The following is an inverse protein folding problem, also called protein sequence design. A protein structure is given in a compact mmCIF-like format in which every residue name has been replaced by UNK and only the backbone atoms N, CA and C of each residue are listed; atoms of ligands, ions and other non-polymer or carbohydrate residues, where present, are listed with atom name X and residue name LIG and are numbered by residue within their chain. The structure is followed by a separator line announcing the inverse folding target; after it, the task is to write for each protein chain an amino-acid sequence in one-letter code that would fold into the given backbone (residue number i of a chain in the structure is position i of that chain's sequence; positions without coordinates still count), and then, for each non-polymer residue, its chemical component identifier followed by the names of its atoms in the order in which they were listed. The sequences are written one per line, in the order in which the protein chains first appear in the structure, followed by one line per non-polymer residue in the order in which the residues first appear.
data_IF_038713100706
#
_entry.id   IF_038713100706
#
_cell.length_a   1.000
_cell.length_b   1.000
_cell.length_c   1.000
_cell.angle_alpha   90.00
_cell.angle_beta   90.00
_cell.angle_gamma   90.00
#
_symmetry.space_group_name_H-M   'P 1'
#
loop_
_entity.id
_entity.type
_entity.pdbx_description
1 polymer ?
#
# COMPACT_ATOMS: atom_id res chain seq x y z
N UNK A 1 6.31 -3.16 -17.85
CA UNK A 1 5.14 -3.58 -19.05
C UNK A 1 5.74 -5.46 -19.73
N UNK A 2 6.56 -6.15 -19.13
CA UNK A 2 7.08 -7.38 -18.78
C UNK A 2 5.43 -8.03 -17.96
N UNK A 3 5.56 -8.05 -17.00
CA UNK A 3 4.87 -8.48 -15.79
C UNK A 3 3.16 -8.62 -15.98
N UNK A 4 2.64 -8.07 -17.46
CA UNK A 4 1.16 -8.08 -17.22
C UNK A 4 1.20 -9.38 -18.68
N UNK A 5 2.04 -9.51 -19.26
CA UNK A 5 1.79 -10.88 -20.33
C UNK A 5 1.94 -12.00 -20.07
N UNK A 6 2.88 -12.02 -18.54
CA UNK A 6 3.26 -13.67 -18.21
C UNK A 6 1.28 -13.84 -17.75
N UNK A 7 0.23 -13.38 -17.56
CA UNK A 7 -0.47 -13.78 -17.25
C UNK A 7 -1.85 -14.46 -18.30
N UNK A 8 -1.55 -14.31 -19.48
CA UNK A 8 -2.29 -15.19 -20.62
C UNK A 8 -1.67 -16.31 -20.75
N UNK A 9 -0.15 -16.80 -20.80
CA UNK A 9 0.35 -17.87 -21.11
C UNK A 9 0.49 -19.08 -20.10
N UNK A 10 0.50 -18.42 -18.67
CA UNK A 10 0.64 -19.61 -17.60
C UNK A 10 -0.38 -20.14 -17.03
N UNK A 11 -0.20 -21.39 -16.48
CA UNK A 11 -1.37 -22.11 -15.63
C UNK A 11 -1.74 -21.52 -14.17
N UNK A 12 -3.07 -20.99 -13.88
CA UNK A 12 -3.59 -20.03 -13.35
C UNK A 12 -3.45 -19.92 -11.65
N UNK A 13 -3.17 -21.21 -11.01
CA UNK A 13 -2.65 -21.55 -9.62
C UNK A 13 -1.04 -21.15 -9.58
N UNK A 14 -0.33 -21.40 -10.38
CA UNK A 14 0.72 -20.80 -10.32
C UNK A 14 1.40 -19.47 -10.77
N UNK A 15 0.36 -18.72 -11.27
CA UNK A 15 0.41 -17.71 -11.25
C UNK A 15 -0.12 -16.48 -10.04
N UNK A 16 -1.32 -17.20 -9.33
CA UNK A 16 -1.55 -17.09 -7.74
C UNK A 16 -0.63 -17.24 -7.32
N UNK A 17 0.26 -18.19 -6.90
CA UNK A 17 1.17 -18.38 -5.86
C UNK A 17 2.37 -17.37 -6.27
N UNK A 18 2.96 -17.15 -7.14
CA UNK A 18 3.68 -15.95 -7.37
C UNK A 18 3.47 -14.35 -7.17
N UNK A 19 2.21 -14.15 -7.80
CA UNK A 19 1.72 -12.62 -7.39
C UNK A 19 1.56 -12.59 -6.13
N UNK A 20 1.26 -13.51 -5.29
CA UNK A 20 1.07 -13.95 -3.43
C UNK A 20 2.50 -13.30 -3.19
N UNK A 21 3.88 -14.27 -3.53
CA UNK A 21 4.98 -14.14 -2.57
C UNK A 21 5.62 -13.14 -2.59
N UNK A 22 5.59 -12.06 -4.35
CA UNK A 22 5.80 -10.61 -4.66
C UNK A 22 4.51 -9.74 -3.52
N UNK A 23 3.94 -9.70 -3.36
CA UNK A 23 2.66 -8.82 -2.86
C UNK A 23 2.81 -9.03 -1.18
N UNK A 24 2.77 -10.52 -0.49
CA UNK A 24 3.26 -10.38 0.71
C UNK A 24 3.89 -9.56 1.44
N UNK A 25 3.16 -9.05 2.71
CA UNK A 25 3.55 -7.81 3.57
C UNK A 25 4.57 -8.33 4.20
N UNK A 26 5.68 -7.78 5.01
CA UNK A 26 6.21 -8.02 5.98
C UNK A 26 5.51 -8.21 7.38
N UNK A 27 6.49 -8.54 8.32
CA UNK A 27 5.48 -8.73 9.84
C UNK A 27 5.27 -7.63 10.87
N UNK A 28 6.23 -6.53 10.51
CA UNK A 28 6.69 -5.24 10.49
C UNK A 28 5.50 -4.32 9.95
N UNK A 29 5.45 -4.30 8.96
CA UNK A 29 4.30 -3.90 8.22
C UNK A 29 2.83 -4.20 8.67
N UNK A 30 2.55 -5.77 9.07
CA UNK A 30 1.41 -5.82 9.35
C UNK A 30 0.91 -5.78 11.27
N UNK A 31 2.08 -5.11 12.17
CA UNK A 31 1.97 -5.05 13.30
C UNK A 31 1.78 -3.45 12.84
N UNK A 32 2.65 -2.51 11.99
CA UNK A 32 2.24 -1.19 11.92
C UNK A 32 1.02 -0.72 11.31
N UNK A 33 0.31 -2.10 10.44
CA UNK A 33 -0.94 -1.09 10.14
C UNK A 33 -1.63 -1.50 11.14
N UNK A 34 -2.11 -2.20 12.32
CA UNK A 34 -2.95 -1.81 13.62
C UNK A 34 -3.48 -0.75 14.29
N UNK A 35 -2.19 -0.01 14.64
CA UNK A 35 -2.26 1.28 14.98
C UNK A 35 -2.73 2.45 13.50
N UNK A 36 -2.22 2.53 12.58
CA UNK A 36 -2.54 2.51 11.32
C UNK A 36 -4.21 2.64 10.90
N UNK A 37 -4.70 1.16 10.79
CA UNK A 37 -6.29 1.12 10.72
C UNK A 37 -6.92 1.63 12.16
N UNK A 38 -6.72 1.91 13.29
CA UNK A 38 -7.06 2.52 14.56
C UNK A 38 -7.17 4.29 13.87
N UNK A 39 -6.02 4.86 13.73
CA UNK A 39 -6.02 6.39 13.05
C UNK A 39 -7.06 6.50 12.11
N UNK A 40 -7.48 5.38 11.19
CA UNK A 40 -8.51 5.80 10.36
C UNK A 40 -10.17 5.66 10.72
N UNK A 41 -10.15 4.44 11.42
CA UNK A 41 -11.53 4.65 11.77
C UNK A 41 -11.62 5.31 12.79
N UNK A 42 -10.66 6.39 13.55
CA UNK A 42 -11.38 7.50 14.59
C UNK A 42 -11.30 8.80 13.67
N UNK A 43 -10.60 8.59 12.85
CA UNK A 43 -10.79 9.58 11.97
C UNK A 43 -12.25 9.64 11.12
N UNK A 44 -12.63 8.82 10.65
CA UNK A 44 -14.26 7.96 9.78
C UNK A 44 -15.13 8.39 11.34
N UNK A 45 -14.88 8.15 12.52
CA UNK A 45 -15.93 8.22 13.60
C UNK A 45 -15.80 9.75 13.55
N UNK A 46 -15.05 10.54 13.82
CA UNK A 46 -14.73 12.75 14.01
C UNK A 46 -15.77 12.67 12.59
N UNK A 47 -15.36 12.42 11.27
CA UNK A 47 -16.22 12.72 9.88
C UNK A 47 -17.67 12.35 9.94
N UNK A 48 -17.80 11.12 10.80
CA UNK A 48 -19.37 10.47 10.58
C UNK A 48 -20.17 12.04 11.69
N UNK A 49 -19.24 12.57 12.77
CA UNK A 49 -19.70 13.70 13.87
C UNK A 49 -19.85 14.98 13.34
N UNK A 50 -19.38 14.85 11.62
CA UNK A 50 -19.83 16.22 10.80
C UNK A 50 -18.77 17.31 11.03
N UNK A 51 -17.31 16.59 11.40
CA UNK A 51 -16.21 17.14 11.01
C UNK A 51 -15.37 16.95 9.62
N UNK A 52 -15.05 18.21 9.19
CA UNK A 52 -14.48 18.36 8.19
C UNK A 52 -12.79 17.19 7.55
N UNK A 53 -12.12 16.89 6.96
CA UNK A 53 -10.73 16.22 6.32
C UNK A 53 -9.52 17.16 7.34
N UNK A 54 -9.77 18.49 6.78
CA UNK A 54 -8.54 19.52 7.20
C UNK A 54 -8.91 20.25 8.34
N UNK A 55 -9.82 19.52 9.10
CA UNK A 55 -10.37 20.01 10.66
C UNK A 55 -10.09 18.93 11.24
N UNK A 56 -9.89 17.48 11.19
CA UNK A 56 -9.49 16.05 11.48
C UNK A 56 -7.50 16.36 11.56
N UNK A 57 -7.36 16.59 10.29
CA UNK A 57 -5.94 16.67 9.96
C UNK A 57 -5.02 18.05 10.61
N UNK A 58 -5.51 18.99 10.94
CA UNK A 58 -5.40 20.17 11.98
C UNK A 58 -5.20 20.34 13.18
N UNK A 59 -6.64 19.74 13.79
CA UNK A 59 -6.89 20.17 15.21
C UNK A 59 -6.58 18.73 16.00
N UNK A 60 -6.17 17.52 15.58
CA UNK A 60 -5.66 16.48 16.31
C UNK A 60 -3.93 16.26 16.35
N UNK A 61 -3.51 17.71 15.94
CA UNK A 61 -2.09 17.41 16.27
C UNK A 61 -1.68 16.85 17.43
N UNK A 62 -1.72 15.95 17.48
CA UNK A 62 -1.01 14.63 18.79
C UNK A 62 -1.83 15.23 20.20
N UNK A 63 -1.89 16.54 20.95
CA UNK A 63 -2.02 16.82 22.38
C UNK A 63 -3.43 15.84 22.76
N UNK A 64 -4.60 16.15 21.61
CA UNK A 64 -5.72 14.78 22.47
C UNK A 64 -5.49 13.63 22.30
N UNK A 65 -4.80 13.18 21.22
CA UNK A 65 -5.03 11.65 20.99
C UNK A 65 -3.90 11.02 22.43
N UNK A 66 -3.27 11.73 23.48
CA UNK A 66 -2.47 11.13 24.15
C UNK A 66 -3.47 11.07 25.49
N UNK A 67 -4.76 12.11 25.61
CA UNK A 67 -5.88 11.26 26.93
C UNK A 67 -6.50 10.43 26.14
N UNK A 68 -6.67 9.99 24.65
CA UNK A 68 -7.40 8.80 24.32
C UNK A 68 -6.73 7.95 24.00
N UNK A 69 -5.65 7.49 24.89
CA UNK A 69 -4.75 6.74 25.38
C UNK A 69 -4.10 5.77 23.59
N UNK A 70 -4.59 6.80 22.62
CA UNK A 70 -3.42 6.14 21.39
C UNK A 70 -2.32 6.05 21.43
N UNK A 71 -1.62 7.04 22.18
CA UNK A 71 -0.19 6.66 22.49
C UNK A 71 0.44 5.29 22.92
N UNK A 72 -0.81 4.66 23.68
CA UNK A 72 -0.47 3.25 24.01
C UNK A 72 -0.36 2.12 22.53
N UNK A 73 -1.16 2.50 21.54
CA UNK A 73 -1.35 2.19 20.28
C UNK A 73 -0.20 2.55 19.11
N UNK A 74 0.00 3.51 19.38
CA UNK A 74 0.50 4.04 18.24
C UNK A 74 1.79 5.08 19.21
N UNK A 75 2.91 4.09 19.84
CA UNK A 75 4.01 5.19 20.47
C UNK A 75 4.86 5.72 19.55
N UNK A 76 4.91 7.14 19.83
CA UNK A 76 5.34 8.24 18.88
C UNK A 76 6.56 8.02 19.73
N UNK A 77 7.48 7.22 19.95
CA UNK A 77 8.87 7.35 20.58
C UNK A 77 9.68 8.54 19.90
N UNK A 78 10.02 9.92 20.72
CA UNK A 78 10.85 10.74 20.48
C UNK A 78 12.12 9.45 19.51
N UNK A 79 12.66 10.30 18.38
CA UNK A 79 13.72 9.94 18.03
C UNK A 79 14.77 10.30 18.84
N UNK A 80 15.26 9.32 20.12
CA UNK A 80 16.50 9.63 20.32
C UNK A 80 17.73 10.19 19.38
N UNK A 81 18.62 10.98 20.07
CA UNK A 81 19.51 11.74 18.59
C UNK A 81 20.30 10.29 17.58
N UNK A 82 20.20 10.61 16.72
CA UNK A 82 21.04 9.93 15.74
C UNK A 82 22.58 9.56 15.49
N UNK A 83 22.88 8.90 16.45
CA UNK A 83 24.25 8.34 16.29
C UNK A 83 25.20 8.70 15.25
N UNK A 84 26.08 9.41 15.11
CA UNK A 84 26.95 9.79 13.77
C UNK A 84 27.34 8.42 13.74
N UNK A 85 27.69 7.95 12.04
CA UNK A 85 28.20 6.52 11.94
C UNK A 85 28.95 6.80 10.52
N UNK A 86 29.53 6.03 10.02
CA UNK A 86 30.28 6.01 8.85
C UNK A 86 29.73 5.26 7.43
N UNK A 87 28.35 4.61 7.91
CA UNK A 87 27.51 3.72 7.17
C UNK A 87 26.16 3.70 7.22
N UNK A 88 25.49 3.70 6.27
CA UNK A 88 23.68 3.52 6.14
C UNK A 88 23.51 2.49 7.55
N UNK A 89 22.47 2.82 7.86
CA UNK A 89 21.43 1.88 8.34
C UNK A 89 20.91 1.19 7.72
N UNK A 90 20.49 -0.06 7.36
CA UNK A 90 19.62 -0.95 7.01
C UNK A 90 18.27 -0.44 6.38
N UNK A 91 17.77 -0.08 7.38
CA UNK A 91 16.17 0.32 7.31
C UNK A 91 16.20 1.85 6.85
N UNK A 92 17.35 2.71 6.48
CA UNK A 92 17.67 4.05 6.27
C UNK A 92 17.04 5.18 6.95
N UNK A 93 17.20 4.39 8.22
CA UNK A 93 16.64 5.29 9.59
C UNK A 93 17.83 6.39 9.58
N UNK A 94 18.10 8.01 9.77
CA UNK A 94 18.98 8.69 10.36
C UNK A 94 19.48 9.47 9.39
N UNK A 95 19.28 8.71 7.63
CA UNK A 95 19.51 9.31 6.70
C UNK A 95 19.27 11.11 6.71
N UNK A 96 18.09 11.53 7.43
CA UNK A 96 17.32 12.80 7.64
C UNK A 96 17.82 12.89 8.94
N UNK A 97 18.95 13.84 9.62
CA UNK A 97 19.28 13.48 11.04
C UNK A 97 18.09 14.43 11.68
N UNK A 98 17.53 15.45 10.82
CA UNK A 98 16.52 16.38 11.60
C UNK A 98 14.81 15.56 11.34
N UNK A 99 15.00 14.94 10.37
CA UNK A 99 13.76 14.00 10.57
C UNK A 99 13.69 12.46 10.54
N UNK A 100 14.36 12.06 11.06
CA UNK A 100 15.31 10.26 10.78
C UNK A 100 14.40 9.37 10.56
N UNK A 101 12.66 9.50 10.21
CA UNK A 101 11.98 8.71 9.62
C UNK A 101 11.56 9.05 7.92
N UNK A 102 12.12 10.38 7.82
CA UNK A 102 12.25 10.44 6.16
C UNK A 102 12.87 9.31 4.88
N UNK A 103 12.31 9.10 4.49
CA UNK A 103 12.49 7.46 3.52
C UNK A 103 12.65 6.00 4.74
N UNK A 104 12.74 6.13 5.38
CA UNK A 104 13.29 4.98 6.27
C UNK A 104 11.91 3.77 5.96
N UNK A 105 12.14 2.56 6.16
CA UNK A 105 11.59 1.25 5.91
C UNK A 105 10.33 1.38 6.85
N UNK A 106 9.37 0.89 6.75
CA UNK A 106 8.04 0.73 7.20
C UNK A 106 7.44 1.86 7.33
N UNK A 107 7.99 3.22 6.76
CA UNK A 107 6.95 4.23 6.64
C UNK A 107 6.06 4.49 5.43
N UNK A 108 4.48 4.99 5.35
CA UNK A 108 3.62 5.89 4.89
C UNK A 108 4.65 6.54 3.61
N UNK A 109 4.09 6.05 2.59
CA UNK A 109 4.58 6.81 1.40
C UNK A 109 3.18 8.37 1.35
N UNK A 110 4.84 9.18 1.07
CA UNK A 110 4.50 10.96 0.99
C UNK A 110 3.77 10.92 0.02
N UNK A 111 2.34 12.21 0.54
CA UNK A 111 1.95 12.36 -0.56
C UNK A 111 2.16 14.02 -1.60
N UNK A 112 2.34 13.65 -3.10
CA UNK A 112 2.54 15.12 -3.72
C UNK A 112 0.81 15.57 -3.64
N UNK A 113 0.48 14.97 -3.71
CA UNK A 113 -1.30 15.54 -3.65
C UNK A 113 -2.10 14.88 -2.41
N UNK A 114 -3.50 15.37 -2.09
CA UNK A 114 -4.35 15.05 -1.09
C UNK A 114 -4.99 13.87 -1.50
N UNK A 115 -5.25 12.81 -0.72
CA UNK A 115 -5.83 11.89 -0.89
C UNK A 115 -6.98 11.91 -1.68
N UNK A 116 -7.56 10.85 -2.34
CA UNK A 116 -8.99 10.89 -2.94
C UNK A 116 -9.77 10.07 -2.77
N UNK A 117 -10.57 9.96 -1.81
CA UNK A 117 -11.18 8.89 -1.38
C UNK A 117 -12.84 9.21 -1.09
N UNK A 118 -13.91 8.06 -1.72
CA UNK A 118 -15.16 8.74 -1.88
C UNK A 118 -15.56 9.28 -0.53
N UNK A 119 -15.00 9.03 1.00
CA UNK A 119 -15.41 9.37 2.24
C UNK A 119 -14.32 10.32 2.61
N UNK A 120 -13.35 10.83 1.47
CA UNK A 120 -12.29 11.16 1.76
C UNK A 120 -11.08 11.01 2.95
N UNK A 121 -11.24 9.36 3.25
CA UNK A 121 -10.52 8.70 4.17
C UNK A 121 -10.16 7.29 4.07
N UNK A 122 -10.96 6.83 3.44
CA UNK A 122 -10.05 5.49 3.32
C UNK A 122 -11.88 4.62 1.80
N UNK A 123 -12.88 4.87 1.74
CA UNK A 123 -13.23 3.97 0.92
C UNK A 123 -13.31 4.44 -0.57
N UNK A 124 -13.15 3.13 -1.15
CA UNK A 124 -12.70 3.23 -2.49
C UNK A 124 -13.77 4.33 -3.23
N UNK A 125 -12.64 5.22 -4.14
CA UNK A 125 -13.55 6.34 -4.97
C UNK A 125 -14.79 6.08 -5.74
N UNK A 126 -15.74 6.92 -5.46
CA UNK A 126 -16.41 7.20 -6.54
C UNK A 126 -16.79 7.99 -8.12
N UNK A 127 -17.59 8.10 -8.94
CA UNK A 127 -17.60 8.83 -9.89
C UNK A 127 -18.00 10.30 -9.66
N UNK A 128 -17.56 11.29 -9.92
CA UNK A 128 -18.25 12.70 -10.07
C UNK A 128 -19.59 12.93 -9.19
N UNK A 129 -20.31 11.66 -10.28
CA UNK A 129 -22.20 12.19 -9.98
C UNK A 129 -22.44 10.50 -8.74
N UNK A 130 -21.19 10.19 -8.34
CA UNK A 130 -21.29 9.19 -7.21
C UNK A 130 -22.16 7.76 -7.61
N UNK A 131 -22.01 7.50 -9.26
CA UNK A 131 -22.19 6.27 -9.82
C UNK A 131 -20.66 5.55 -9.28
N UNK A 132 -21.16 3.98 -9.29
CA UNK A 132 -19.97 3.17 -9.39
C UNK A 132 -18.78 3.47 -10.85
N UNK A 133 -17.85 3.28 -10.50
CA UNK A 133 -16.33 3.06 -11.61
C UNK A 133 -16.51 1.98 -12.12
N UNK A 134 -16.38 2.39 -13.78
CA UNK A 134 -15.93 1.42 -14.30
C UNK A 134 -15.09 0.17 -13.90
N UNK A 135 -15.59 -1.06 -13.87
CA UNK A 135 -14.45 -2.34 -13.24
C UNK A 135 -12.96 -2.17 -13.75
N UNK A 136 -11.91 -2.43 -12.81
CA UNK A 136 -10.97 -2.52 -13.58
C UNK A 136 -10.42 -3.64 -14.82
N UNK A 137 -11.32 -4.52 -14.69
CA UNK A 137 -11.06 -5.76 -15.78
C UNK A 137 -11.71 -5.21 -17.26
N UNK A 138 -12.70 -4.37 -17.12
CA UNK A 138 -13.49 -4.04 -18.34
C UNK A 138 -12.65 -2.79 -18.71
N UNK A 139 -12.29 -1.89 -18.11
CA UNK A 139 -11.10 -1.27 -18.63
C UNK A 139 -9.98 -1.74 -19.12
N UNK A 140 -9.23 -2.50 -18.25
CA UNK A 140 -8.05 -3.54 -19.11
C UNK A 140 -8.76 -3.90 -20.24
N UNK A 141 -9.59 -4.44 -20.48
CA UNK A 141 -10.52 -5.39 -21.79
C UNK A 141 -9.95 -4.23 -23.59
N UNK A 142 -10.82 -3.00 -22.63
CA UNK A 142 -10.76 -2.02 -23.74
C UNK A 142 -9.32 -0.94 -24.45
N UNK A 143 -9.00 -0.86 -23.48
CA UNK A 143 -7.66 -0.62 -23.46
C UNK A 143 -6.33 -1.23 -23.73
N UNK A 144 -6.27 -2.78 -23.23
CA UNK A 144 -4.92 -3.16 -23.44
C UNK A 144 -5.35 -4.68 -24.17
N UNK A 145 -6.31 -4.53 -25.26
CA UNK A 145 -7.01 -5.91 -25.63
C UNK A 145 -5.49 -6.00 -27.60
N UNK A 146 -4.71 -5.67 -27.48
CA UNK A 146 -4.13 -5.01 -28.68
C UNK A 146 -2.79 -5.47 -28.49
N UNK A 147 -2.29 -6.85 -28.73
CA UNK A 147 -1.17 -6.82 -28.62
C UNK A 147 -0.46 -7.26 -30.02
N UNK A 148 0.22 -5.78 -30.04
CA UNK A 148 0.91 -5.20 -31.31
C UNK A 148 2.46 -5.14 -30.98
N UNK A 149 3.09 -6.44 -31.71
CA UNK A 149 4.60 -6.42 -31.29
C UNK A 149 5.61 -5.51 -31.84
N UNK A 150 5.47 -4.03 -31.19
CA UNK A 150 6.33 -3.10 -31.62
C UNK A 150 7.66 -3.87 -31.76
N UNK A 151 8.62 -3.47 -32.55
CA UNK A 151 9.92 -3.85 -32.31
C UNK A 151 10.90 -2.29 -31.45
N UNK A 152 11.43 -3.28 -30.97
CA UNK A 152 12.32 -2.26 -29.39
C UNK A 152 13.70 -1.99 -30.15
N UNK A 153 14.22 -1.02 -29.89
CA UNK A 153 15.33 -1.18 -29.97
C UNK A 153 16.06 -1.32 -28.59
N UNK A 154 15.26 -1.39 -27.67
CA UNK A 154 16.10 -1.36 -25.98
C UNK A 154 15.94 -3.04 -26.09
N UNK A 155 16.92 -3.94 -25.17
CA UNK A 155 17.45 -5.27 -25.05
C UNK A 155 16.28 -5.19 -23.39
N UNK A 156 15.84 -6.31 -23.28
CA UNK A 156 14.96 -6.81 -21.88
C UNK A 156 16.10 -6.34 -20.72
N UNK A 157 17.24 -6.05 -20.71
CA UNK A 157 18.44 -5.40 -19.55
C UNK A 157 17.51 -4.55 -19.14
N UNK A 158 17.14 -3.48 -19.59
CA UNK A 158 16.18 -2.20 -19.07
C UNK A 158 14.50 -2.67 -18.38
N UNK A 159 14.23 -3.52 -18.51
CA UNK A 159 13.40 -3.85 -17.77
C UNK A 159 13.20 -4.57 -16.51
N UNK A 160 14.38 -5.38 -16.34
CA UNK A 160 15.39 -5.90 -15.48
C UNK A 160 15.49 -4.86 -14.53
N UNK A 161 16.15 -4.07 -14.79
CA UNK A 161 16.95 -2.73 -14.45
C UNK A 161 15.89 -1.81 -13.52
N UNK A 162 14.89 -1.55 -14.21
CA UNK A 162 13.74 -0.99 -14.03
C UNK A 162 13.13 -1.87 -13.24
N UNK A 163 12.70 -3.03 -12.84
CA UNK A 163 12.32 -3.26 -11.78
C UNK A 163 13.64 -3.89 -10.42
N UNK A 164 14.59 -3.57 -10.76
CA UNK A 164 15.75 -3.48 -9.57
C UNK A 164 15.79 -2.42 -9.00
N UNK A 165 15.69 -0.55 -9.07
CA UNK A 165 15.31 0.03 -9.19
C UNK A 165 14.25 0.45 -8.16
N UNK A 166 12.76 -0.42 -8.97
CA UNK A 166 11.79 -0.16 -8.28
C UNK A 166 11.74 -0.73 -7.02
N UNK A 167 12.24 -1.83 -6.70
CA UNK A 167 11.99 -3.07 -5.76
C UNK A 167 13.33 -2.06 -4.61
N UNK A 168 14.20 -1.67 -5.26
CA UNK A 168 15.18 -0.83 -3.96
C UNK A 168 14.50 0.85 -3.59
N UNK A 169 13.70 1.01 -3.85
CA UNK A 169 12.68 2.60 -3.35
C UNK A 169 11.26 1.66 -2.68
N UNK A 170 11.01 0.90 -3.32
CA UNK A 170 9.06 0.81 -2.92
C UNK A 170 8.86 -0.37 -3.13
N UNK A 171 8.66 -1.20 -2.07
CA UNK A 171 7.62 -2.47 -1.90
C UNK A 171 6.34 -2.37 -1.23
N UNK A 172 5.25 -2.63 -2.32
CA UNK A 172 3.70 -2.43 -1.56
C UNK A 172 3.40 -3.79 -1.15
N UNK A 173 3.25 -3.98 -0.08
CA UNK A 173 2.00 -5.05 0.10
C UNK A 173 1.33 -5.21 0.37
N UNK A 174 -0.01 -6.47 0.74
CA UNK A 174 -0.98 -6.87 0.65
C UNK A 174 -2.24 -7.02 2.42
N UNK A 175 -2.43 -6.48 2.60
CA UNK A 175 -3.15 -6.97 3.53
C UNK A 175 -3.21 -8.58 3.97
N UNK A 176 -2.70 -8.97 5.38
CA UNK A 176 -3.04 -10.07 5.52
C UNK A 176 -4.00 -10.82 6.27
N UNK A 177 -4.77 -11.93 6.24
CA UNK A 177 -5.45 -12.60 7.50
C UNK A 177 -4.54 -12.57 8.92
N UNK A 178 -5.53 -13.16 9.69
CA UNK A 178 -4.87 -13.09 11.74
C UNK A 178 -3.81 -14.23 11.51
N UNK A 179 -3.36 -14.82 10.47
CA UNK A 179 -2.18 -16.10 10.86
C UNK A 179 -1.68 -15.65 9.49
N UNK A 180 -1.62 -14.34 9.54
CA UNK A 180 -0.30 -14.14 8.72
C UNK A 180 -0.24 -14.30 6.83
N UNK A 181 -1.02 -15.13 6.46
CA UNK A 181 -1.62 -15.58 5.56
C UNK A 181 -2.28 -14.76 4.32
N UNK A 182 -2.29 -14.90 3.61
CA UNK A 182 -3.23 -14.21 2.17
C UNK A 182 -4.80 -13.81 2.80
N UNK A 183 -5.61 -12.93 2.25
CA UNK A 183 -6.99 -12.73 2.36
C UNK A 183 -7.20 -13.47 1.21
N UNK A 184 -8.19 -14.81 0.99
CA UNK A 184 -9.26 -15.29 0.18
C UNK A 184 -10.20 -14.11 -0.27
N UNK A 185 -10.02 -13.15 -0.61
CA UNK A 185 -11.27 -12.40 -1.18
C UNK A 185 -11.69 -12.99 -2.27
N UNK A 186 -11.87 -13.95 -2.55
CA UNK A 186 -12.87 -14.47 -3.94
C UNK A 186 -13.57 -16.18 -3.30
N UNK A 187 -12.98 -16.41 -2.05
CA UNK A 187 -13.36 -17.38 -1.66
C UNK A 187 -13.94 -16.84 0.10
N UNK A 188 -13.18 -17.51 1.03
CA UNK A 188 -13.80 -17.39 2.15
C UNK A 188 -13.94 -15.77 2.81
N UNK A 189 -12.41 -15.17 2.78
CA UNK A 189 -12.33 -13.67 3.15
C UNK A 189 -13.63 -12.55 2.36
N UNK A 190 -14.41 -13.42 1.15
CA UNK A 190 -15.21 -12.45 0.08
C UNK A 190 -15.51 -10.89 1.05
N UNK A 191 -16.11 -11.35 2.26
CA UNK A 191 -16.66 -10.30 2.96
C UNK A 191 -15.91 -8.95 3.94
N UNK A 192 -14.63 -9.72 3.73
CA UNK A 192 -13.74 -8.83 4.77
C UNK A 192 -13.65 -7.19 4.36
N UNK A 193 -13.26 -6.38 5.10
CA UNK A 193 -13.41 -5.16 4.64
C UNK A 193 -12.06 -4.21 3.99
N UNK A 194 -11.26 -5.40 3.93
CA UNK A 194 -10.13 -5.20 2.93
C UNK A 194 -9.98 -6.18 2.12
N UNK A 195 -11.09 -6.75 1.08
CA UNK A 195 -11.12 -7.45 0.18
C UNK A 195 -11.75 -6.21 -0.96
N UNK A 196 -11.24 -6.48 -2.12
CA UNK A 196 -12.24 -5.44 -3.16
C UNK A 196 -11.51 -6.48 -4.68
N UNK A 197 -12.35 -8.02 -4.58
CA UNK A 197 -11.98 -8.39 -5.61
C UNK A 197 -12.54 -8.15 -6.76
N UNK A 198 -11.70 -8.79 -7.57
CA UNK A 198 -12.09 -8.32 -9.36
C UNK A 198 -13.24 -9.50 -9.91
N UNK A 199 -14.47 -8.88 -9.92
CA UNK A 199 -15.26 -10.11 -10.08
C UNK A 199 -15.27 -9.84 -11.89
N UNK A 200 -16.19 -10.63 -12.63
CA UNK A 200 -16.51 -11.15 -13.92
C UNK A 200 -15.21 -11.11 -14.60
N UNK A 201 -13.80 -11.43 -13.92
CA UNK A 201 -13.07 -11.61 -14.95
C UNK A 201 -13.15 -12.98 -16.39
N UNK A 202 -13.05 -13.20 -16.83
CA UNK A 202 -13.11 -14.18 -18.04
C UNK A 202 -11.52 -15.15 -18.19
N UNK A 203 -10.92 -15.99 -18.03
CA UNK A 203 -10.03 -16.44 -18.57
C UNK A 203 -10.50 -17.75 -19.61
N UNK A 204 -10.23 -18.00 -20.74
CA UNK A 204 -10.83 -18.54 -21.68
C UNK A 204 -12.29 -19.39 -21.68
N UNK A 205 -12.84 -18.12 -21.86
CA UNK A 205 -14.49 -18.37 -21.28
C UNK A 205 -14.97 -18.83 -20.40
N UNK A 206 -14.59 -19.01 -19.33
CA UNK A 206 -14.64 -19.15 -17.63
C UNK A 206 -14.92 -17.53 -17.03
N UNK A 207 -16.02 -17.65 -16.28
CA UNK A 207 -15.88 -16.38 -15.31
C UNK A 207 -14.95 -16.49 -14.05
N UNK A 208 -14.24 -15.96 -13.93
CA UNK A 208 -13.32 -16.28 -12.76
C UNK A 208 -13.43 -14.46 -12.19
N UNK A 209 -12.69 -14.98 -10.54
CA UNK A 209 -12.21 -13.98 -9.58
C UNK A 209 -11.15 -13.95 -9.54
N UNK A 210 -11.03 -13.07 -9.59
CA UNK A 210 -9.43 -12.64 -9.11
C UNK A 210 -9.15 -11.70 -7.52
N UNK A 211 -8.36 -12.41 -6.47
CA UNK A 211 -8.16 -12.04 -5.31
C UNK A 211 -7.78 -10.55 -5.35
N UNK A 212 -8.00 -9.70 -4.66
CA UNK A 212 -7.29 -8.63 -3.99
C UNK A 212 -7.70 -7.76 -3.37
N UNK A 213 -7.09 -7.79 -2.29
CA UNK A 213 -6.43 -7.04 -0.90
C UNK A 213 -6.43 -6.23 -0.56
N UNK A 214 -6.88 -5.08 -0.12
CA UNK A 214 -5.95 -3.48 -0.24
C UNK A 214 -4.90 -3.40 0.53
N UNK A 215 -3.64 -2.39 0.10
CA UNK A 215 -2.34 -2.24 0.27
C UNK A 215 -2.09 -2.12 2.02
N UNK A 216 -1.59 -2.77 2.49
CA UNK A 216 -1.55 -2.77 4.11
C UNK A 216 -1.12 -0.95 4.41
N UNK A 217 -1.96 -0.80 5.28
CA UNK A 217 -1.66 0.82 5.79
C UNK A 217 -0.32 0.91 6.55
N UNK A 218 0.60 1.90 6.92
CA UNK A 218 1.12 2.76 7.98
C UNK A 218 0.78 3.96 8.32
N UNK A 219 0.91 3.87 9.77
CA UNK A 219 0.80 4.87 10.44
C UNK A 219 1.59 6.33 10.21
N UNK A 220 0.71 7.54 9.88
CA UNK A 220 1.35 9.15 9.64
C UNK A 220 2.13 9.40 11.04
N UNK A 221 3.07 9.82 10.57
CA UNK A 221 4.39 10.44 11.63
C UNK A 221 3.49 11.09 13.14
N UNK A 222 4.05 10.94 14.13
CA UNK A 222 3.23 10.72 15.52
C UNK A 222 1.76 10.26 15.15
N UNK A 223 1.29 9.37 14.62
CA UNK A 223 0.10 9.30 14.13
C UNK A 223 -1.09 9.85 14.55
N UNK A 224 -0.90 11.02 13.28
CA UNK A 224 -1.82 12.06 13.11
C UNK A 224 -3.08 11.09 12.29
N UNK A 225 -4.40 11.54 12.46
CA UNK A 225 -5.50 11.27 11.97
C UNK A 225 -6.00 11.85 10.67
N UNK A 226 -6.56 11.45 9.89
CA UNK A 226 -6.84 11.79 8.46
C UNK A 226 -6.92 10.45 7.66
N UNK A 227 -6.71 10.81 6.02
CA UNK A 227 -6.74 9.65 4.96
C UNK A 227 -5.65 8.78 5.02
N UNK A 228 -6.51 7.40 4.97
CA UNK A 228 -5.13 6.23 4.91
C UNK A 228 -4.22 6.24 4.14
N UNK A 229 -2.99 5.96 4.99
CA UNK A 229 -1.40 6.36 4.23
C UNK A 229 -1.24 4.78 3.91
N UNK A 230 -0.64 3.92 2.31
CA UNK A 230 -0.36 3.53 2.39
C UNK A 230 1.63 2.81 2.79
N UNK A 231 1.88 1.74 3.36
CA UNK A 231 3.25 1.55 3.94
C UNK A 231 3.78 1.25 2.52
N UNK A 232 5.14 1.93 2.63
CA UNK A 232 6.67 1.51 2.14
C UNK A 232 7.09 0.23 2.79
N UNK A 233 7.46 -0.94 2.46
CA UNK A 233 8.07 -1.92 3.18
C UNK A 233 9.87 -1.93 3.45
N UNK A 234 10.16 -1.14 2.15
CA UNK A 234 11.60 -0.84 1.87
C UNK A 234 11.54 0.53 2.23
N UNK A 235 13.52 0.93 2.61
CA UNK A 235 13.63 2.31 2.72
C UNK A 235 13.93 2.84 1.42
N UNK A 236 13.47 4.32 1.27
CA UNK A 236 12.99 4.44 -0.12
C UNK A 236 14.73 5.52 -1.08
N UNK A 237 15.74 4.81 -0.28
CA UNK A 237 17.19 5.25 -1.11
C UNK A 237 17.31 4.30 -2.15
N UNK A 238 17.92 4.71 -2.83
CA UNK A 238 18.91 3.91 -4.19
C UNK A 238 20.02 3.51 -3.29
N UNK A 239 19.95 1.87 -2.39
CA UNK A 239 21.06 1.42 -1.06
C UNK A 239 21.13 0.13 -1.84
N UNK A 240 20.92 -0.53 -2.47
CA UNK A 240 20.95 -1.47 -2.73
C UNK A 240 20.28 -2.46 -1.83
N UNK A 241 18.85 -2.37 -1.40
CA UNK A 241 18.06 -3.19 -0.32
C UNK A 241 17.55 -4.33 -0.42
N UNK A 242 17.24 -4.63 -1.98
CA UNK A 242 17.12 -5.81 -2.62
C UNK A 242 18.17 -7.10 -2.08
N UNK A 243 19.63 -6.76 -1.99
CA UNK A 243 20.56 -7.42 -1.65
C UNK A 243 20.92 -7.36 -0.24
N UNK A 244 20.97 -6.19 0.33
CA UNK A 244 21.50 -5.99 1.85
C UNK A 244 20.14 -6.46 2.67
N UNK A 245 18.34 -6.59 2.28
CA UNK A 245 17.83 -6.89 2.71
C UNK A 245 16.99 -4.97 3.00
#
# INVERSE_FOLDING_TARGET
MYYMNCFKSCNGEKQNTLWAVYTASHITAKQLSYPALVTVYAAKHLKSAGMTINEIENEFSRFELDQAGLDKICPSKPIEECAPGGFRTYSGFCNNVKKPLWGSAFQAFDRMYRASYNDDISEPRKSLNNFTLPACNEISRILFNSYEKKKSKLSLMVAQWANMIYNDMARIGSNKNEHLGELDCCGADKNNTECLPIENFYISGKKTCIPYARTMPAPAESCSLGSRKQSNQVNSFLDASPIYG
#
